data_IF_968146467760
#
_entry.id   IF_968146467760
#
_cell.length_a   1.000
_cell.length_b   1.000
_cell.length_c   1.000
_cell.angle_alpha   90.00
_cell.angle_beta   90.00
_cell.angle_gamma   90.00
#
_symmetry.space_group_name_H-M   'P 1'
#
loop_
_entity.id
_entity.type
_entity.pdbx_description
1 polymer ?
#
# COMPACT_ATOMS: atom_id res chain seq x y z
N UNK A 1 28.31 7.23 -5.78
CA UNK A 1 27.41 8.11 -4.58
C UNK A 1 28.35 8.94 -3.79
N UNK A 2 29.66 8.98 -4.30
CA UNK A 2 30.75 9.77 -3.82
C UNK A 2 31.22 10.69 -5.40
N UNK A 3 30.85 10.09 -6.58
CA UNK A 3 31.36 11.11 -7.16
C UNK A 3 30.65 12.21 -7.69
N UNK A 4 29.21 12.39 -6.33
CA UNK A 4 28.34 14.17 -6.65
C UNK A 4 28.61 14.64 -5.23
N UNK A 5 29.61 14.12 -4.39
CA UNK A 5 30.12 15.24 -3.10
C UNK A 5 30.70 16.42 -3.47
N UNK A 6 30.92 17.34 -2.66
CA UNK A 6 31.29 18.49 -2.93
C UNK A 6 32.82 18.11 -2.27
N UNK A 7 33.88 18.30 -3.04
CA UNK A 7 35.46 18.60 -2.74
C UNK A 7 36.11 19.29 -1.34
N UNK A 8 35.47 18.42 -0.24
CA UNK A 8 35.58 18.90 0.81
C UNK A 8 36.87 18.57 1.85
N UNK A 9 37.28 18.32 2.88
CA UNK A 9 38.13 17.78 3.60
C UNK A 9 37.84 16.70 3.67
N UNK A 10 36.32 16.61 4.20
CA UNK A 10 35.28 14.85 4.38
C UNK A 10 35.73 13.65 3.36
N UNK A 11 35.89 14.72 1.84
CA UNK A 11 35.41 14.32 0.89
C UNK A 11 36.60 13.44 0.60
N UNK A 12 38.26 13.58 0.97
CA UNK A 12 39.55 13.01 0.98
C UNK A 12 39.04 12.21 2.06
N UNK A 13 39.06 12.30 2.93
CA UNK A 13 39.15 11.15 4.23
C UNK A 13 38.13 10.07 3.20
N UNK A 14 37.11 10.45 2.97
CA UNK A 14 35.93 9.29 2.61
C UNK A 14 36.68 8.61 1.17
N UNK A 15 37.48 9.24 0.36
CA UNK A 15 37.91 8.93 -0.39
C UNK A 15 38.77 7.85 -0.60
N UNK A 16 40.11 7.93 0.37
CA UNK A 16 41.35 7.46 0.97
C UNK A 16 40.52 6.25 1.99
N UNK A 17 39.35 6.21 2.54
CA UNK A 17 39.17 5.05 3.40
C UNK A 17 38.37 4.35 1.80
N UNK A 18 38.08 4.70 0.88
CA UNK A 18 37.13 3.91 0.07
C UNK A 18 38.20 2.86 -0.44
N UNK A 19 39.40 3.87 -1.13
CA UNK A 19 40.83 3.26 -1.88
C UNK A 19 41.22 1.86 -1.47
N UNK A 20 41.78 2.29 0.22
CA UNK A 20 41.92 0.94 0.98
C UNK A 20 41.30 0.14 1.01
N UNK A 21 39.89 0.22 1.25
CA UNK A 21 39.05 -0.55 1.58
C UNK A 21 38.33 -1.73 -0.08
N UNK A 22 38.91 -1.27 -1.41
CA UNK A 22 39.12 -1.52 -2.45
C UNK A 22 40.10 -2.36 -3.09
N UNK A 23 41.26 -2.15 -2.35
CA UNK A 23 42.67 -2.40 -2.39
C UNK A 23 42.72 -3.84 -2.04
N UNK A 24 41.81 -3.78 -0.19
CA UNK A 24 42.27 -4.98 0.48
C UNK A 24 41.32 -5.55 -0.32
N UNK A 25 39.81 -5.26 -1.26
CA UNK A 25 39.15 -6.64 -1.29
C UNK A 25 39.77 -7.24 -2.43
N UNK A 26 40.23 -6.40 -3.10
CA UNK A 26 41.07 -6.99 -4.27
C UNK A 26 42.25 -7.83 -4.37
N UNK A 27 42.93 -7.40 -3.42
CA UNK A 27 44.16 -8.41 -2.62
C UNK A 27 43.38 -9.57 -2.08
N UNK A 28 42.18 -9.49 -1.42
CA UNK A 28 41.35 -10.70 -1.01
C UNK A 28 40.56 -11.76 -2.22
N UNK A 29 40.21 -11.24 -2.93
CA UNK A 29 40.00 -11.83 -4.41
C UNK A 29 41.18 -12.51 -5.09
N UNK A 30 42.17 -12.31 -5.20
CA UNK A 30 43.64 -12.71 -5.56
C UNK A 30 43.65 -13.82 -4.64
N UNK A 31 43.88 -13.62 -3.56
CA UNK A 31 44.67 -14.56 -2.91
C UNK A 31 44.08 -15.62 -2.56
N UNK A 32 42.46 -15.45 -2.85
CA UNK A 32 41.47 -16.74 -2.78
C UNK A 32 41.18 -17.16 -4.16
N UNK A 33 41.75 -16.86 -5.16
CA UNK A 33 40.92 -16.98 -6.20
C UNK A 33 40.08 -16.80 -6.79
N UNK A 34 38.97 -16.23 -6.57
CA UNK A 34 37.70 -15.98 -6.48
C UNK A 34 37.56 -15.84 -7.81
N UNK A 35 38.00 -15.02 -8.60
CA UNK A 35 37.89 -14.74 -9.95
C UNK A 35 39.01 -15.40 -10.83
N UNK A 36 37.94 -15.50 -12.34
CA UNK A 36 39.08 -15.91 -13.65
C UNK A 36 39.77 -14.88 -13.96
N UNK A 37 40.67 -14.86 -14.59
CA UNK A 37 41.30 -14.41 -15.18
C UNK A 37 40.99 -13.07 -16.63
N UNK A 38 40.02 -14.28 -16.99
CA UNK A 38 38.82 -13.73 -17.68
C UNK A 38 38.01 -12.51 -17.15
N UNK A 39 37.31 -12.73 -16.00
CA UNK A 39 36.98 -12.17 -14.69
C UNK A 39 37.22 -10.42 -14.38
N UNK A 40 38.85 -10.87 -14.36
CA UNK A 40 39.31 -10.01 -14.12
C UNK A 40 39.47 -8.06 -14.38
N UNK A 41 39.77 -9.04 -15.77
CA UNK A 41 39.90 -8.27 -17.11
C UNK A 41 38.76 -7.29 -17.48
N UNK A 42 37.48 -8.21 -17.51
CA UNK A 42 36.26 -7.63 -18.45
C UNK A 42 35.62 -7.29 -17.10
N UNK A 43 34.99 -5.70 -16.85
CA UNK A 43 34.26 -5.10 -15.90
C UNK A 43 32.71 -5.96 -16.03
N UNK A 44 32.33 -6.39 -17.18
CA UNK A 44 30.88 -6.51 -17.41
C UNK A 44 30.78 -7.76 -16.80
N UNK A 45 32.00 -8.60 -17.08
CA UNK A 45 31.84 -10.45 -15.87
C UNK A 45 32.04 -10.58 -14.86
N UNK A 46 32.72 -9.28 -14.70
CA UNK A 46 32.84 -9.04 -13.03
C UNK A 46 31.42 -8.73 -12.55
N UNK A 47 30.75 -7.97 -13.16
CA UNK A 47 29.36 -7.56 -12.38
C UNK A 47 28.72 -8.09 -12.49
N UNK A 48 28.14 -8.89 -13.52
CA UNK A 48 27.51 -10.10 -14.15
C UNK A 48 27.71 -11.38 -12.59
N UNK A 49 29.05 -11.84 -12.86
CA UNK A 49 29.41 -12.61 -11.55
C UNK A 49 28.62 -12.24 -9.82
N UNK A 50 29.41 -10.39 -9.71
CA UNK A 50 28.57 -10.52 -8.38
C UNK A 50 27.22 -10.38 -8.39
N UNK A 51 26.75 -10.14 -9.66
CA UNK A 51 25.38 -10.19 -9.04
C UNK A 51 24.51 -11.59 -9.25
N UNK A 52 25.37 -12.77 -10.20
CA UNK A 52 24.92 -14.02 -9.87
C UNK A 52 25.44 -14.53 -8.43
N UNK A 53 25.99 -13.82 -8.00
CA UNK A 53 26.83 -14.52 -6.13
C UNK A 53 25.64 -13.84 -5.18
N UNK A 54 25.12 -12.67 -5.34
CA UNK A 54 24.54 -12.00 -4.87
C UNK A 54 22.67 -12.34 -5.04
N UNK A 55 22.73 -12.88 -6.03
CA UNK A 55 21.24 -13.91 -6.50
C UNK A 55 21.75 -15.04 -5.40
N UNK A 56 22.86 -15.94 -5.63
CA UNK A 56 22.78 -16.78 -4.50
C UNK A 56 22.84 -17.29 -3.44
N UNK A 57 23.04 -15.52 -2.99
CA UNK A 57 22.99 -15.17 -1.31
C UNK A 57 21.27 -15.58 -0.62
N UNK A 58 21.07 -14.17 -2.26
CA UNK A 58 19.59 -13.95 -1.93
C UNK A 58 18.06 -14.99 -1.75
N UNK A 59 18.10 -15.59 -2.88
CA UNK A 59 17.66 -16.76 -3.44
C UNK A 59 17.44 -17.37 -2.31
N UNK A 60 18.01 -18.10 -1.14
CA UNK A 60 17.56 -18.51 -0.18
C UNK A 60 17.07 -18.20 1.15
N UNK A 61 16.91 -17.01 0.96
CA UNK A 61 16.98 -15.33 1.93
C UNK A 61 15.11 -14.90 1.63
N UNK A 62 15.13 -14.43 0.33
CA UNK A 62 13.68 -14.23 0.33
C UNK A 62 12.78 -15.22 0.38
N UNK A 63 11.46 -15.23 0.43
CA UNK A 63 10.43 -16.20 0.71
C UNK A 63 9.63 -15.87 -0.42
N UNK A 64 9.18 -16.89 -1.39
CA UNK A 64 8.43 -16.85 -2.35
C UNK A 64 6.69 -16.46 -2.26
N UNK A 65 6.40 -15.36 -2.58
CA UNK A 65 4.71 -14.83 -2.80
C UNK A 65 4.23 -15.07 -3.92
N UNK A 66 2.70 -15.88 -3.53
CA UNK A 66 1.64 -15.95 -3.85
C UNK A 66 0.30 -15.18 -3.59
N UNK A 67 -0.12 -13.95 -4.07
CA UNK A 67 -1.04 -13.29 -3.65
C UNK A 67 -2.50 -14.02 -4.28
N UNK A 68 -3.51 -14.22 -3.17
CA UNK A 68 -4.25 -14.50 -3.94
C UNK A 68 -5.96 -13.52 -3.50
N UNK A 69 -6.61 -12.38 -4.20
CA UNK A 69 -7.83 -11.61 -4.02
C UNK A 69 -8.59 -13.13 -3.30
N UNK A 70 -9.15 -12.24 -2.47
CA UNK A 70 -10.23 -13.12 -1.28
C UNK A 70 -11.69 -12.32 -1.77
N UNK A 71 -12.64 -13.36 -1.78
CA UNK A 71 -13.87 -12.42 -1.96
C UNK A 71 -14.55 -12.69 -3.57
N UNK A 72 -13.85 -13.08 -4.12
CA UNK A 72 -14.23 -12.84 -5.63
C UNK A 72 -15.37 -13.49 -6.03
N UNK A 73 -15.31 -14.79 -4.82
CA UNK A 73 -16.78 -15.70 -5.74
C UNK A 73 -17.91 -15.38 -4.26
N UNK A 74 -17.66 -14.55 -3.78
CA UNK A 74 -18.52 -13.93 -2.06
C UNK A 74 -18.94 -12.35 -3.20
N UNK A 75 -18.31 -11.77 -4.28
CA UNK A 75 -19.02 -10.89 -4.82
C UNK A 75 -19.65 -11.40 -5.79
N UNK A 76 -19.59 -12.98 -6.54
CA UNK A 76 -19.99 -13.15 -7.49
C UNK A 76 -21.74 -13.53 -7.01
N UNK A 77 -21.90 -14.33 -5.92
CA UNK A 77 -22.84 -14.38 -5.18
C UNK A 77 -23.77 -13.42 -4.69
N UNK A 78 -23.29 -12.38 -4.42
CA UNK A 78 -23.64 -11.25 -3.80
C UNK A 78 -24.23 -10.00 -4.97
N UNK A 79 -23.36 -10.26 -6.18
CA UNK A 79 -24.14 -9.90 -7.29
C UNK A 79 -25.66 -10.46 -8.12
N UNK A 80 -25.28 -12.13 -8.06
CA UNK A 80 -26.69 -12.78 -8.02
C UNK A 80 -27.87 -12.56 -7.30
N UNK A 81 -27.54 -12.44 -5.77
CA UNK A 81 -28.20 -12.26 -4.82
C UNK A 81 -29.01 -11.06 -5.05
N UNK A 82 -28.53 -10.02 -5.30
CA UNK A 82 -28.77 -8.63 -5.40
C UNK A 82 -29.61 -8.58 -6.87
N UNK A 83 -29.40 -8.84 -7.89
CA UNK A 83 -29.89 -9.20 -9.17
C UNK A 83 -31.27 -9.94 -8.85
N UNK A 84 -31.46 -11.04 -8.11
CA UNK A 84 -32.82 -11.85 -7.40
C UNK A 84 -33.36 -11.02 -7.10
N UNK A 85 -32.80 -10.53 -5.94
CA UNK A 85 -34.07 -9.63 -5.31
C UNK A 85 -34.72 -8.79 -5.94
N UNK A 86 -33.48 -7.73 -6.83
CA UNK A 86 -34.47 -6.60 -7.16
C UNK A 86 -35.70 -7.34 -8.78
N UNK A 87 -34.97 -8.15 -8.74
CA UNK A 87 -36.18 -8.89 -9.76
C UNK A 87 -37.64 -9.08 -9.63
N UNK A 88 -37.51 -9.77 -8.06
CA UNK A 88 -38.75 -10.29 -7.00
C UNK A 88 -39.33 -8.63 -6.93
N UNK A 89 -38.85 -8.02 -6.71
CA UNK A 89 -39.34 -6.99 -6.86
C UNK A 89 -40.05 -5.95 -7.57
N UNK A 90 -39.64 -6.09 -8.45
CA UNK A 90 -39.79 -5.50 -9.70
C UNK A 90 -40.90 -6.40 -10.12
N UNK A 91 -40.93 -7.57 -10.44
CA UNK A 91 -41.51 -8.60 -10.60
C UNK A 91 -43.65 -8.34 -9.53
N UNK A 92 -43.14 -8.11 -8.57
CA UNK A 92 -44.04 -7.94 -7.86
C UNK A 92 -44.70 -6.59 -8.00
N UNK A 93 -44.08 -5.72 -8.27
CA UNK A 93 -44.46 -4.36 -8.85
C UNK A 93 -45.28 -4.39 -10.13
N UNK A 94 -44.66 -4.89 -10.74
CA UNK A 94 -45.31 -5.18 -12.40
C UNK A 94 -46.77 -5.80 -12.22
N UNK A 95 -46.38 -6.63 -11.53
CA UNK A 95 -48.10 -7.63 -11.33
C UNK A 95 -48.93 -6.86 -10.75
N UNK A 96 -48.59 -6.20 -9.40
CA UNK A 96 -49.66 -4.85 -8.82
C UNK A 96 -49.70 -3.75 -9.67
N UNK A 97 -49.03 -3.78 -10.47
CA UNK A 97 -49.65 -2.12 -11.48
C UNK A 97 -50.53 -3.07 -12.66
N UNK A 98 -50.45 -4.32 -12.68
CA UNK A 98 -51.38 -4.85 -13.88
C UNK A 98 -52.57 -5.38 -13.30
N UNK A 99 -52.80 -5.48 -12.14
CA UNK A 99 -53.69 -6.05 -11.02
C UNK A 99 -54.94 -4.75 -11.09
N UNK A 100 -54.01 -3.53 -11.00
CA UNK A 100 -54.54 -1.91 -10.23
C UNK A 100 -55.17 -1.59 -11.71
N UNK A 101 -54.42 -1.49 -13.07
CA UNK A 101 -55.13 -0.74 -14.29
C UNK A 101 -55.82 -2.04 -14.96
N UNK A 102 -55.61 -3.31 -15.43
CA UNK A 102 -57.28 -4.00 -15.47
C UNK A 102 -56.38 -4.78 -17.24
N UNK A 103 -55.98 -3.06 -17.43
CA UNK A 103 -55.96 -3.57 -18.89
C UNK A 103 -54.54 -2.65 -20.23
N UNK A 104 -54.27 -3.17 -20.81
CA UNK A 104 -52.68 -2.90 -21.46
C UNK A 104 -53.55 -1.36 -22.03
N UNK A 105 -53.18 -0.83 -21.21
CA UNK A 105 -53.41 0.91 -21.41
C UNK A 105 -52.35 1.78 -22.33
N UNK A 106 -52.16 2.34 -22.50
CA UNK A 106 -50.65 3.52 -23.14
C UNK A 106 -50.20 3.72 -21.44
N UNK A 107 -50.82 4.19 -20.30
CA UNK A 107 -50.75 4.67 -19.38
C UNK A 107 -49.58 3.18 -18.41
N UNK A 108 -50.27 1.76 -18.91
CA UNK A 108 -49.33 0.67 -18.73
C UNK A 108 -48.20 0.99 -18.75
N UNK A 109 -48.26 1.09 -20.46
CA UNK A 109 -46.88 0.95 -20.58
C UNK A 109 -45.56 1.78 -20.45
N UNK A 110 -46.08 3.21 -19.82
CA UNK A 110 -45.68 4.02 -19.54
C UNK A 110 -45.02 3.64 -17.71
N UNK A 111 -45.74 3.08 -17.40
CA UNK A 111 -45.68 3.01 -15.87
C UNK A 111 -44.35 1.29 -15.83
N UNK A 112 -45.12 0.56 -16.96
CA UNK A 112 -44.60 -0.92 -16.91
C UNK A 112 -42.89 0.02 -17.44
N UNK A 113 -42.26 1.07 -18.21
CA UNK A 113 -41.25 1.49 -18.75
C UNK A 113 -40.70 2.21 -17.36
N UNK A 114 -41.44 2.82 -17.08
CA UNK A 114 -40.65 3.49 -15.76
C UNK A 114 -39.55 2.58 -14.24
N UNK A 115 -40.93 1.23 -14.66
CA UNK A 115 -40.69 0.40 -13.23
C UNK A 115 -38.97 -0.56 -13.75
N UNK A 116 -39.13 -0.55 -15.25
CA UNK A 116 -38.10 -1.08 -16.27
C UNK A 116 -36.47 -0.12 -15.50
N UNK A 117 -37.21 0.93 -15.78
CA UNK A 117 -35.70 1.76 -16.00
C UNK A 117 -35.36 1.96 -13.96
N UNK A 118 -35.91 2.36 -13.31
CA UNK A 118 -35.92 2.32 -11.78
C UNK A 118 -34.91 0.35 -11.51
N UNK A 119 -35.34 -0.48 -12.34
CA UNK A 119 -34.92 -1.70 -11.66
C UNK A 119 -33.00 -1.50 -12.21
N UNK A 120 -32.64 -0.85 -12.71
CA UNK A 120 -31.04 -0.64 -13.42
C UNK A 120 -30.58 0.10 -12.04
N UNK A 121 -31.38 0.99 -12.11
CA UNK A 121 -30.47 2.02 -11.17
C UNK A 121 -30.30 0.99 -9.83
N UNK A 122 -31.48 0.33 -9.22
CA UNK A 122 -31.27 -0.33 -7.77
C UNK A 122 -30.59 -1.30 -7.79
N UNK A 123 -30.24 -2.02 -9.45
CA UNK A 123 -29.71 -3.26 -8.99
C UNK A 123 -27.96 -3.00 -8.92
N UNK A 124 -27.40 -2.03 -9.15
CA UNK A 124 -26.42 -1.37 -8.51
C UNK A 124 -26.08 -0.82 -7.57
N UNK A 125 -27.04 0.12 -7.28
CA UNK A 125 -27.09 0.26 -5.78
C UNK A 125 -27.06 -0.59 -4.49
N UNK A 126 -28.03 -1.64 -4.49
CA UNK A 126 -28.20 -2.88 -3.68
C UNK A 126 -26.99 -3.50 -3.73
N UNK A 127 -26.25 -4.24 -5.02
CA UNK A 127 -25.13 -4.75 -5.29
C UNK A 127 -24.18 -4.00 -4.28
N UNK A 128 -23.85 -2.93 -4.59
CA UNK A 128 -22.56 -2.15 -3.67
C UNK A 128 -22.97 -1.82 -2.41
N UNK A 129 -24.33 -1.65 -1.90
CA UNK A 129 -24.40 -1.71 -0.45
C UNK A 129 -24.48 -3.37 0.03
N UNK A 130 -24.83 -3.91 -0.51
CA UNK A 130 -24.41 -5.71 -0.03
C UNK A 130 -23.08 -5.43 -0.12
N UNK A 131 -22.22 -5.63 -0.71
CA UNK A 131 -20.97 -6.11 -1.07
C UNK A 131 -20.27 -5.18 0.14
N UNK A 132 -20.72 -3.62 0.31
CA UNK A 132 -20.01 -3.21 1.33
C UNK A 132 -20.20 -3.43 2.66
N UNK A 133 -21.79 -4.05 3.05
CA UNK A 133 -21.68 -4.72 4.20
C UNK A 133 -21.29 -5.69 4.60
N UNK A 134 -21.15 -6.80 3.44
CA UNK A 134 -20.72 -8.49 3.56
C UNK A 134 -19.12 -8.42 3.78
N UNK A 135 -18.48 -7.24 3.17
CA UNK A 135 -16.91 -6.99 2.78
C UNK A 135 -16.45 -5.96 4.01
N UNK A 136 -17.41 -5.91 4.67
CA UNK A 136 -16.49 -4.71 5.80
C UNK A 136 -16.34 -5.52 6.70
N UNK A 137 -14.44 -5.50 7.01
CA UNK A 137 -13.98 -6.36 8.63
C UNK A 137 -13.31 -7.44 7.88
N UNK A 138 -13.46 -7.71 6.51
CA UNK A 138 -13.00 -8.84 5.89
C UNK A 138 -11.98 -8.88 5.62
N UNK A 139 -10.44 -9.90 5.35
CA UNK A 139 -9.75 -9.90 4.83
C UNK A 139 -9.77 -9.79 3.36
N UNK A 140 -8.98 -8.88 2.12
CA UNK A 140 -9.09 -8.80 1.53
C UNK A 140 -8.14 -9.59 0.38
N UNK A 141 -7.48 -9.70 0.86
CA UNK A 141 -5.83 -10.71 0.27
C UNK A 141 -5.25 -11.68 1.37
N UNK A 142 -4.83 -12.46 0.55
CA UNK A 142 -3.92 -13.63 1.26
C UNK A 142 -3.09 -14.09 0.32
N UNK A 143 -1.92 -13.42 1.10
CA UNK A 143 -0.13 -14.42 0.83
C UNK A 143 -0.22 -15.74 1.20
N UNK A 144 0.75 -16.73 0.32
CA UNK A 144 1.00 -17.90 0.56
C UNK A 144 2.53 -17.59 0.63
N UNK A 145 2.84 -17.85 1.55
CA UNK A 145 4.99 -17.68 1.53
C UNK A 145 5.02 -19.33 0.90
N UNK A 146 6.32 -19.18 0.15
CA UNK A 146 6.78 -20.90 0.12
C UNK A 146 8.64 -20.47 0.26
N UNK A 147 9.05 -21.62 0.62
CA UNK A 147 10.37 -21.80 1.09
C UNK A 147 11.08 -21.71 -0.63
N UNK A 148 11.50 -20.84 -1.11
CA UNK A 148 12.31 -20.67 -2.55
C UNK A 148 13.53 -22.21 -2.77
N UNK A 149 13.46 -22.54 -1.66
CA UNK A 149 14.84 -23.84 -2.14
C UNK A 149 13.54 -25.68 -2.21
N UNK A 150 12.90 -25.66 -1.14
CA UNK A 150 11.95 -26.44 -1.04
C UNK A 150 10.56 -26.57 -1.55
N UNK A 151 9.88 -25.29 -2.21
CA UNK A 151 9.15 -25.01 -2.57
C UNK A 151 7.58 -25.68 -1.71
N UNK A 152 8.04 -25.66 0.17
CA UNK A 152 6.86 -25.90 0.47
C UNK A 152 6.53 -24.65 1.18
N UNK A 153 5.33 -24.66 1.62
CA UNK A 153 4.77 -23.13 1.93
C UNK A 153 4.89 -23.25 3.65
N UNK A 154 5.40 -22.43 3.77
CA UNK A 154 6.24 -21.98 5.19
C UNK A 154 5.12 -20.96 5.90
N UNK A 155 4.31 -20.28 5.57
CA UNK A 155 3.42 -19.30 6.06
C UNK A 155 2.00 -18.61 5.09
N UNK A 156 1.51 -17.66 5.81
CA UNK A 156 0.67 -16.93 4.92
C UNK A 156 0.61 -15.78 5.97
N UNK A 157 -0.36 -14.88 5.18
CA UNK A 157 -0.51 -13.60 5.29
C UNK A 157 -1.87 -13.25 4.91
N UNK A 158 -2.31 -12.41 5.66
CA UNK A 158 -3.88 -12.05 5.79
C UNK A 158 -3.68 -10.58 5.77
N UNK A 159 -4.18 -9.75 4.65
CA UNK A 159 -4.09 -8.11 4.42
C UNK A 159 -5.97 -7.85 4.70
N UNK A 160 -6.26 -6.46 5.31
CA UNK A 160 -7.26 -6.26 5.29
C UNK A 160 -6.60 -4.71 5.09
N UNK A 161 -7.84 -3.63 4.54
CA UNK A 161 -7.93 -2.55 3.98
C UNK A 161 -9.36 -2.15 4.68
N UNK A 162 -9.41 -1.06 4.96
CA UNK A 162 -10.47 -0.20 5.03
C UNK A 162 -10.71 1.08 5.87
N UNK A 163 -11.64 1.95 5.10
CA UNK A 163 -11.88 3.16 5.42
C UNK A 163 -12.37 2.82 7.14
N UNK A 164 -12.10 3.77 8.17
CA UNK A 164 -12.94 3.90 9.38
C UNK A 164 -13.19 5.55 9.94
N UNK A 165 -13.38 5.40 11.26
CA UNK A 165 -14.37 6.68 11.64
C UNK A 165 -12.64 6.76 12.40
N UNK A 166 -12.06 7.60 13.21
CA UNK A 166 -11.25 8.01 14.67
C UNK A 166 -11.57 7.15 15.38
N UNK A 167 -12.98 7.68 16.07
CA UNK A 167 -13.90 6.76 17.02
C UNK A 167 -13.52 5.13 17.11
N UNK A 168 -13.48 4.44 15.97
CA UNK A 168 -13.17 3.04 15.81
C UNK A 168 -11.73 2.42 15.27
N UNK A 169 -11.10 3.19 16.16
CA UNK A 169 -9.67 2.97 16.04
C UNK A 169 -9.23 2.54 18.20
N UNK A 170 -8.27 2.33 18.31
CA UNK A 170 -8.18 2.12 19.33
C UNK A 170 -7.35 3.27 20.18
N UNK A 171 -7.82 3.27 21.71
CA UNK A 171 -7.44 4.65 22.07
C UNK A 171 -5.94 5.07 22.51
N UNK A 172 -5.07 4.10 22.19
CA UNK A 172 -4.09 4.45 22.27
C UNK A 172 -3.42 5.20 20.54
N UNK A 173 -4.32 4.64 19.45
CA UNK A 173 -4.01 5.20 18.37
C UNK A 173 -4.65 6.77 18.19
N UNK A 174 -5.32 6.42 18.91
CA UNK A 174 -6.75 7.88 19.14
C UNK A 174 -5.51 9.12 19.86
N UNK A 175 -4.68 8.46 20.88
CA UNK A 175 -4.30 9.35 21.57
C UNK A 175 -2.85 9.78 21.24
N UNK A 176 -2.14 8.87 20.49
CA UNK A 176 -0.64 9.20 19.67
C UNK A 176 -1.29 10.34 18.16
N UNK A 177 -2.78 10.16 17.67
CA UNK A 177 -2.87 11.11 16.91
C UNK A 177 -3.08 12.69 17.13
N UNK A 178 -3.42 12.89 18.37
CA UNK A 178 -3.67 13.60 19.18
C UNK A 178 -3.86 15.28 18.10
N UNK A 179 -4.79 15.73 18.15
CA UNK A 179 -4.99 17.15 17.21
C UNK A 179 -5.01 18.50 17.53
N UNK A 180 -3.20 18.99 17.39
CA UNK A 180 -3.13 20.31 17.59
C UNK A 180 -4.26 20.98 16.49
N UNK A 181 -4.33 20.46 15.24
CA UNK A 181 -5.53 21.31 14.84
C UNK A 181 -6.86 20.25 14.33
N UNK A 182 -7.80 20.39 14.20
CA UNK A 182 -8.97 19.86 13.83
C UNK A 182 -9.28 19.92 12.33
N UNK A 183 -8.66 19.09 11.40
CA UNK A 183 -9.31 18.68 10.24
C UNK A 183 -10.50 18.04 9.86
N UNK A 184 -11.53 19.19 9.78
CA UNK A 184 -13.06 18.27 10.18
C UNK A 184 -12.82 17.45 8.86
N UNK A 185 -12.54 17.01 7.89
CA UNK A 185 -12.85 15.96 6.49
C UNK A 185 -11.17 15.04 6.75
N UNK A 186 -11.25 14.53 7.85
CA UNK A 186 -10.32 13.28 7.83
C UNK A 186 -10.74 12.17 7.47
N UNK A 187 -10.30 11.75 6.34
CA UNK A 187 -10.39 10.32 6.26
C UNK A 187 -9.36 9.34 6.16
N UNK A 188 -9.96 7.83 7.04
CA UNK A 188 -8.81 7.70 8.02
C UNK A 188 -8.38 6.15 7.46
N UNK A 189 -7.83 5.81 5.86
CA UNK A 189 -7.19 4.22 5.92
C UNK A 189 -6.62 3.55 6.34
N UNK A 190 -6.99 2.17 7.15
CA UNK A 190 -6.33 1.53 7.90
C UNK A 190 -6.56 0.10 7.34
N UNK A 191 -5.20 0.25 6.83
CA UNK A 191 -4.34 -0.94 6.86
C UNK A 191 -3.80 -2.03 7.61
N UNK A 192 -4.22 -3.35 7.68
CA UNK A 192 -3.79 -4.43 8.60
C UNK A 192 -3.03 -5.71 8.26
N UNK A 193 -2.23 -5.96 8.66
CA UNK A 193 -1.69 -7.25 7.79
C UNK A 193 -1.30 -8.08 8.93
N UNK A 194 -1.88 -9.39 9.27
CA UNK A 194 -1.27 -11.03 10.31
C UNK A 194 -0.54 -11.56 9.44
N UNK A 195 0.46 -11.92 9.80
CA UNK A 195 1.60 -12.84 9.03
C UNK A 195 1.60 -13.88 10.07
N UNK A 196 1.80 -15.11 9.92
CA UNK A 196 1.60 -16.56 10.62
C UNK A 196 2.76 -17.34 9.47
N UNK A 197 3.45 -17.81 10.51
CA UNK A 197 4.86 -18.20 10.02
C UNK A 197 4.96 -20.16 10.56
N UNK A 198 5.75 -21.09 9.85
CA UNK A 198 5.41 -22.20 10.19
C UNK A 198 6.93 -22.56 10.80
N UNK A 199 7.10 -22.60 12.18
CA UNK A 199 8.84 -22.39 12.64
C UNK A 199 9.29 -23.85 11.70
N UNK A 200 8.73 -24.95 12.10
CA UNK A 200 8.80 -26.69 11.53
C UNK A 200 9.68 -26.72 10.15
N UNK A 201 8.94 -26.17 9.05
CA UNK A 201 9.45 -25.95 7.59
C UNK A 201 9.99 -24.83 7.06
N UNK A 202 10.75 -23.87 8.44
CA UNK A 202 11.90 -22.76 7.82
C UNK A 202 13.30 -23.70 8.29
N UNK A 203 13.57 -23.15 7.17
CA UNK A 203 15.39 -23.57 7.03
C UNK A 203 16.00 -23.30 8.65
N UNK A 204 16.75 -24.26 8.80
CA UNK A 204 17.49 -23.81 10.31
C UNK A 204 18.74 -22.95 10.26
N UNK A 205 19.32 -22.36 10.63
CA UNK A 205 19.89 -21.09 11.40
C UNK A 205 19.19 -19.53 11.12
N UNK A 206 17.83 -19.37 10.91
CA UNK A 206 17.50 -18.21 11.05
C UNK A 206 16.43 -17.78 11.86
N UNK A 207 16.71 -16.51 13.07
CA UNK A 207 16.10 -16.59 14.25
C UNK A 207 14.69 -15.95 13.94
N UNK A 208 14.80 -14.66 12.80
CA UNK A 208 13.88 -13.79 12.74
C UNK A 208 13.10 -14.11 11.33
N UNK A 209 11.65 -13.37 11.32
CA UNK A 209 11.36 -13.04 10.05
C UNK A 209 11.28 -11.54 9.83
N UNK A 210 12.07 -10.86 8.65
CA UNK A 210 11.45 -9.31 8.22
C UNK A 210 10.58 -9.23 7.21
N UNK A 211 9.16 -8.23 7.59
CA UNK A 211 8.87 -7.78 6.43
C UNK A 211 9.42 -6.36 6.18
N UNK A 212 9.29 -6.43 5.03
CA UNK A 212 9.91 -4.93 4.21
C UNK A 212 8.15 -4.62 3.57
N UNK A 213 7.39 -3.09 3.96
CA UNK A 213 6.38 -2.61 3.30
C UNK A 213 6.90 -1.81 2.23
N UNK A 214 6.72 -1.65 1.24
CA UNK A 214 6.31 -0.66 0.08
C UNK A 214 4.87 -0.01 -0.32
N UNK A 215 4.54 1.42 0.07
CA UNK A 215 3.38 2.13 -0.09
C UNK A 215 3.42 2.92 -1.40
N UNK A 216 3.29 2.57 -2.10
CA UNK A 216 3.12 3.75 -3.69
C UNK A 216 2.18 4.81 -3.03
N UNK A 217 2.11 6.03 -3.08
CA UNK A 217 1.41 7.01 -2.80
C UNK A 217 1.00 7.90 -4.09
N UNK A 218 1.42 7.57 -5.01
CA UNK A 218 1.01 8.06 -6.48
C UNK A 218 -0.21 7.92 -6.85
N UNK A 219 -1.22 7.26 -6.11
CA UNK A 219 -2.21 6.75 -6.45
C UNK A 219 -3.08 7.55 -5.74
N UNK A 220 -2.77 7.99 -4.30
CA UNK A 220 -3.24 8.89 -3.85
C UNK A 220 -3.03 10.72 -4.08
N UNK A 221 -2.08 10.83 -4.57
CA UNK A 221 -1.16 12.01 -4.54
C UNK A 221 -2.19 12.67 -6.25
N UNK A 222 -2.45 11.66 -7.27
CA UNK A 222 -3.33 12.15 -7.94
C UNK A 222 -4.45 12.55 -7.72
N UNK A 223 -5.33 12.28 -6.79
CA UNK A 223 -6.81 12.59 -6.37
C UNK A 223 -6.17 14.03 -6.07
N UNK A 224 -5.19 14.44 -5.51
CA UNK A 224 -5.04 15.44 -4.72
C UNK A 224 -5.18 17.13 -5.42
N UNK A 225 -5.70 18.28 -5.17
CA UNK A 225 -5.95 19.43 -5.89
C UNK A 225 -4.39 20.08 -6.35
N UNK A 226 -4.95 20.10 -7.17
CA UNK A 226 -3.84 20.91 -8.26
C UNK A 226 -3.74 22.23 -8.04
N UNK A 227 -3.28 23.10 -7.26
CA UNK A 227 -3.10 24.43 -6.58
C UNK A 227 -1.78 25.29 -6.56
N UNK A 228 -1.56 26.31 -6.74
CA UNK A 228 -0.25 27.34 -6.05
C UNK A 228 -1.41 28.19 -5.57
N UNK A 229 -0.79 28.56 -4.64
CA UNK A 229 -1.30 29.85 -3.67
C UNK A 229 -0.14 30.93 -3.80
N UNK A 230 -0.53 32.33 -4.15
CA UNK A 230 0.28 33.46 -4.52
C UNK A 230 0.85 33.77 -2.82
N UNK A 231 2.20 34.00 -2.43
CA UNK A 231 2.03 34.44 -1.10
C UNK A 231 2.97 36.09 -2.10
N UNK A 232 2.48 36.85 -1.20
CA UNK A 232 3.28 38.15 -1.47
C UNK A 232 4.33 38.91 -0.07
N UNK A 233 5.77 38.96 -0.71
CA UNK A 233 6.57 39.23 0.75
C UNK A 233 7.00 40.75 0.04
N UNK A 234 7.68 41.22 1.07
CA UNK A 234 8.10 42.95 1.52
C UNK A 234 9.66 42.23 1.44
N UNK A 235 10.38 42.31 -0.07
CA UNK A 235 11.51 42.19 0.32
C UNK A 235 12.59 43.83 -0.62
N UNK A 236 13.08 44.12 0.82
CA UNK A 236 14.28 45.74 -0.27
C UNK A 236 12.94 46.92 -0.23
N UNK A 237 11.95 46.67 0.02
CA UNK A 237 10.70 47.74 -0.19
C UNK A 237 9.73 47.32 -1.68
N UNK A 238 10.36 46.21 -2.02
CA UNK A 238 9.31 45.79 -3.41
C UNK A 238 8.72 44.78 -3.08
N UNK A 239 7.30 43.98 -3.10
CA UNK A 239 6.62 43.34 -2.69
C UNK A 239 6.74 42.38 -4.05
N UNK A 240 7.47 41.02 -3.58
CA UNK A 240 7.30 40.17 -4.42
C UNK A 240 6.23 39.35 -4.64
N UNK A 241 5.62 38.49 -5.55
CA UNK A 241 4.75 37.64 -5.44
C UNK A 241 5.76 36.46 -5.83
N UNK A 242 5.45 35.29 -4.78
CA UNK A 242 5.82 34.01 -5.01
C UNK A 242 4.99 32.74 -5.52
N UNK A 243 4.67 32.40 -5.80
CA UNK A 243 3.58 31.10 -6.04
C UNK A 243 4.36 29.49 -5.57
N UNK A 244 3.42 29.71 -4.54
CA UNK A 244 4.06 28.61 -3.45
C UNK A 244 2.96 27.10 -3.44
N UNK A 245 3.40 26.16 -4.15
CA UNK A 245 2.57 24.75 -4.16
C UNK A 245 1.48 24.51 -3.01
N UNK A 246 0.52 24.07 -3.46
CA UNK A 246 -0.27 23.61 -2.31
C UNK A 246 -0.14 22.19 -1.35
N UNK A 247 0.50 22.33 -0.50
CA UNK A 247 1.12 21.07 0.74
C UNK A 247 -0.13 20.05 0.77
N UNK A 248 0.32 18.68 1.26
CA UNK A 248 -1.03 17.83 1.72
C UNK A 248 -0.01 17.35 2.74
N UNK A 249 -1.06 16.84 4.05
CA UNK A 249 -0.22 16.38 5.52
C UNK A 249 -0.99 15.26 4.96
N UNK A 250 -0.43 13.61 5.26
CA UNK A 250 -0.45 12.58 5.45
C UNK A 250 -0.25 12.09 7.14
N UNK A 251 -0.76 11.87 7.93
CA UNK A 251 -0.38 11.26 9.25
C UNK A 251 -0.27 9.79 8.70
N UNK A 252 1.07 9.34 9.09
CA UNK A 252 1.26 7.65 9.04
C UNK A 252 1.60 7.54 10.33
N UNK A 253 0.57 6.71 11.20
CA UNK A 253 0.82 5.71 12.22
C UNK A 253 0.69 4.41 11.97
N UNK A 254 1.95 3.85 12.60
CA UNK A 254 2.23 2.26 12.29
C UNK A 254 2.48 1.42 14.23
N UNK A 255 1.57 0.24 13.79
CA UNK A 255 1.62 -0.51 15.29
C UNK A 255 1.72 -1.79 14.69
N UNK A 256 3.14 -1.54 15.24
CA UNK A 256 4.03 -3.35 15.15
C UNK A 256 3.49 -4.43 16.74
N UNK A 257 3.43 -5.19 16.28
CA UNK A 257 3.19 -6.29 17.32
C UNK A 257 3.75 -7.81 17.02
N UNK A 258 4.98 -7.63 17.83
CA UNK A 258 5.61 -8.93 17.89
C UNK A 258 5.05 -10.01 18.77
N UNK A 259 5.44 -11.69 18.18
CA UNK A 259 4.71 -12.75 19.21
C UNK A 259 5.11 -12.52 20.67
N UNK A 260 6.09 -11.86 20.94
CA UNK A 260 6.53 -12.00 22.49
C UNK A 260 6.68 -10.14 22.46
N UNK A 261 6.53 -9.69 23.75
CA UNK A 261 6.51 -8.22 23.89
C UNK A 261 5.21 -7.66 23.76
N UNK A 262 5.31 -5.90 24.38
CA UNK A 262 4.63 -4.86 24.43
C UNK A 262 4.29 -4.48 22.80
N UNK A 263 3.63 -4.12 22.17
CA UNK A 263 3.35 -3.28 20.80
C UNK A 263 3.70 -1.96 20.47
N UNK A 264 5.20 -1.87 19.69
CA UNK A 264 5.18 -0.85 19.13
C UNK A 264 4.66 -0.18 18.16
N UNK A 265 4.52 1.07 18.44
CA UNK A 265 3.75 2.28 17.56
C UNK A 265 4.89 3.13 17.21
N UNK A 266 4.97 3.79 15.84
CA UNK A 266 5.44 4.63 15.11
C UNK A 266 4.38 5.74 14.55
N UNK A 267 5.07 7.06 14.60
CA UNK A 267 4.31 8.09 13.59
C UNK A 267 5.36 8.90 13.03
N UNK A 268 4.90 9.16 11.66
CA UNK A 268 5.55 9.80 10.56
C UNK A 268 4.31 11.24 10.22
N UNK A 269 5.34 12.27 9.64
CA UNK A 269 4.10 13.11 8.91
C UNK A 269 4.91 13.08 7.59
N UNK A 270 4.06 13.08 6.33
CA UNK A 270 4.52 12.94 5.41
C UNK A 270 3.80 14.32 4.52
N UNK A 271 5.00 14.76 4.08
CA UNK A 271 4.43 16.31 3.34
C UNK A 271 4.81 15.65 1.82
N UNK A 272 3.82 16.06 0.90
CA UNK A 272 3.42 15.90 -0.25
C UNK A 272 2.69 16.39 -1.56
N UNK A 273 2.83 16.83 -2.66
CA UNK A 273 2.19 17.53 -3.34
C UNK A 273 1.74 16.62 -4.38
N UNK A 274 1.04 17.22 -5.50
CA UNK A 274 0.32 15.95 -6.51
C UNK A 274 1.46 15.30 -7.27
N UNK A 275 2.77 16.02 -6.89
CA UNK A 275 3.76 15.05 -8.00
C UNK A 275 5.03 14.49 -6.88
N UNK A 276 5.30 14.97 -6.45
CA UNK A 276 6.75 14.51 -5.23
C UNK A 276 6.02 14.36 -3.77
N UNK A 277 6.51 13.53 -3.05
CA UNK A 277 7.21 13.66 -1.57
C UNK A 277 8.21 14.52 -1.22
N UNK A 278 7.86 15.52 -0.37
CA UNK A 278 8.26 17.18 0.13
C UNK A 278 9.53 16.37 1.27
N UNK A 279 8.76 15.70 2.11
CA UNK A 279 9.37 15.60 3.72
C UNK A 279 8.76 14.41 4.69
N UNK A 280 9.61 13.73 4.95
CA UNK A 280 8.94 12.93 6.07
C UNK A 280 9.43 13.51 7.42
N UNK A 281 9.28 13.42 8.18
CA UNK A 281 9.40 13.81 9.42
C UNK A 281 8.90 12.14 10.57
N UNK A 282 9.60 12.16 11.38
CA UNK A 282 9.52 11.38 12.13
C UNK A 282 8.73 12.13 13.85
N UNK A 283 7.74 11.53 14.36
CA UNK A 283 7.19 12.07 15.57
C UNK A 283 7.43 11.26 16.61
N UNK A 284 8.05 11.93 17.86
CA UNK A 284 8.58 11.00 18.68
C UNK A 284 7.01 11.10 19.93
N UNK A 285 7.11 9.77 20.36
CA UNK A 285 5.61 9.40 21.35
C UNK A 285 5.75 9.54 22.14
N UNK A 286 4.98 10.63 22.60
CA UNK A 286 4.68 11.17 24.30
C UNK A 286 3.78 10.58 24.79
#
# INVERSE_FOLDING_TARGET
MIAHMTRDNEYKTIKDRLITLVEKEQAHRTLNQYNSDKANHDITRLSNKMRLLRRLIEHPVILNEKVSSLGNNTKRAVKGLATGLVMVAVTITAISARDYWGEITASFIIAMSFIYALREIFKDDLRDMLWRWISKGKAKWRRHYFDPTTGKQVGDKEEWLDYKKLSELPDRIQAIRKKRIVQREEQILHYRSHTEMSTSRFMSGYEETRETMMIDLRAIMRQMDKGSNHIYQLNNGQVSRESVEKRHLLNLIAKEKHHKGEPTYYRWKIVLNRSRIVDIESIPLT
#
